data_IF_552426168761
#
_entry.id   IF_552426168761
#
_cell.length_a   1.000
_cell.length_b   1.000
_cell.length_c   1.000
_cell.angle_alpha   90.00
_cell.angle_beta   90.00
_cell.angle_gamma   90.00
#
_symmetry.space_group_name_H-M   'P 1'
#
loop_
_entity.id
_entity.type
_entity.pdbx_description
1 polymer ?
#
# COMPACT_ATOMS: atom_id res chain seq x y z
N UNK A 1 4.27 -7.71 -13.11
CA UNK A 1 3.53 -8.24 -12.09
C UNK A 1 3.87 -7.32 -10.58
N UNK A 2 5.19 -7.99 -10.14
CA UNK A 2 5.55 -7.05 -9.05
C UNK A 2 5.80 -5.51 -9.47
N UNK A 3 6.81 -5.30 -9.79
CA UNK A 3 7.31 -3.79 -10.89
C UNK A 3 6.29 -3.56 -11.48
N UNK A 4 5.41 -3.99 -12.20
CA UNK A 4 4.07 -3.17 -12.80
C UNK A 4 3.04 -2.92 -12.22
N UNK A 5 2.89 -3.38 -10.67
CA UNK A 5 2.18 -3.53 -9.92
C UNK A 5 2.66 -2.22 -8.70
N UNK A 6 3.95 -2.24 -8.50
CA UNK A 6 4.89 -1.12 -7.71
C UNK A 6 4.76 0.09 -8.59
N UNK A 7 4.66 0.69 -9.93
CA UNK A 7 4.36 1.23 -10.48
C UNK A 7 2.96 1.86 -11.06
N UNK A 8 1.93 1.35 -10.41
CA UNK A 8 0.75 1.75 -10.39
C UNK A 8 0.37 2.93 -10.24
N UNK A 9 -0.56 3.59 -10.93
CA UNK A 9 -0.79 5.04 -9.94
C UNK A 9 -1.53 4.91 -8.29
N UNK A 10 -1.07 5.60 -7.49
CA UNK A 10 -1.35 5.79 -6.29
C UNK A 10 -0.42 4.63 -5.35
N UNK A 11 -0.04 3.16 -6.04
CA UNK A 11 0.51 2.26 -5.17
C UNK A 11 1.69 2.77 -4.27
N UNK A 12 2.77 3.43 -4.85
CA UNK A 12 3.96 4.23 -4.19
C UNK A 12 2.71 4.98 -2.56
N UNK A 13 2.27 6.07 -2.89
CA UNK A 13 1.41 7.02 -2.11
C UNK A 13 0.70 6.03 -0.78
N UNK A 14 -0.06 5.48 -1.27
CA UNK A 14 -0.65 4.02 -0.25
C UNK A 14 0.37 3.33 0.49
N UNK A 15 1.52 2.67 -0.45
CA UNK A 15 2.81 2.25 0.62
C UNK A 15 3.57 3.00 1.42
N UNK A 16 3.99 4.03 0.87
CA UNK A 16 4.46 5.00 2.07
C UNK A 16 3.65 5.75 2.70
N UNK A 17 2.16 5.58 3.08
CA UNK A 17 1.26 5.87 4.05
C UNK A 17 1.36 4.36 4.76
N UNK A 18 1.48 3.31 4.20
CA UNK A 18 1.27 2.28 5.08
C UNK A 18 2.93 1.75 6.14
N UNK A 19 4.11 2.60 5.34
CA UNK A 19 5.34 2.28 6.01
C UNK A 19 5.58 3.55 7.25
N UNK A 20 4.49 4.34 7.10
CA UNK A 20 4.80 5.43 8.62
C UNK A 20 3.48 5.05 10.04
N UNK A 21 3.33 4.05 9.21
CA UNK A 21 1.95 3.48 10.44
C UNK A 21 2.18 2.07 10.11
N UNK A 22 1.92 1.39 11.37
CA UNK A 22 1.76 -0.02 11.38
C UNK A 22 1.07 -0.90 10.64
N UNK A 23 -0.09 -0.12 11.31
CA UNK A 23 -1.95 -0.29 10.59
C UNK A 23 -2.38 0.88 10.23
N UNK A 24 -3.52 0.37 9.30
CA UNK A 24 -4.16 1.65 8.64
C UNK A 24 -5.46 1.04 8.57
N UNK A 25 -6.63 2.22 8.89
CA UNK A 25 -7.87 1.72 8.75
C UNK A 25 -8.46 2.02 7.28
N UNK A 26 -9.26 1.19 6.63
CA UNK A 26 -9.70 1.99 5.34
C UNK A 26 -10.14 3.58 5.23
N UNK A 27 -11.32 3.53 5.83
CA UNK A 27 -11.30 5.26 6.09
C UNK A 27 -10.16 5.85 6.19
N UNK A 28 -9.40 5.73 7.17
CA UNK A 28 -8.18 6.27 6.58
C UNK A 28 -7.48 6.59 5.67
N UNK A 29 -7.08 5.59 4.85
CA UNK A 29 -6.66 5.46 3.35
C UNK A 29 -7.38 6.89 2.71
N UNK A 30 -8.41 6.69 2.37
CA UNK A 30 -9.56 7.33 1.76
C UNK A 30 -9.18 9.03 1.93
N UNK A 31 -8.69 9.08 3.30
CA UNK A 31 -8.65 10.84 3.63
C UNK A 31 -7.28 11.26 2.75
N UNK A 32 -5.92 10.06 3.11
CA UNK A 32 -4.63 10.78 2.79
C UNK A 32 -4.45 10.72 1.54
N UNK A 33 -5.33 9.64 0.91
CA UNK A 33 -4.74 9.48 -0.41
C UNK A 33 -6.23 9.76 -1.65
N UNK A 34 -5.87 10.56 -2.49
CA UNK A 34 -6.72 11.65 -3.24
C UNK A 34 -6.97 10.10 -4.46
N UNK A 35 -7.71 9.26 -4.33
CA UNK A 35 -8.61 8.46 -4.67
C UNK A 35 -9.64 8.48 -4.83
N UNK A 36 -11.19 7.70 -5.58
CA UNK A 36 -11.98 7.12 -5.71
C UNK A 36 -12.23 5.81 -4.63
N UNK A 37 -13.23 6.01 -3.75
CA UNK A 37 -12.79 4.66 -2.61
C UNK A 37 -13.32 3.27 -3.56
N UNK A 38 -13.97 2.87 -4.87
CA UNK A 38 -14.07 1.71 -5.41
C UNK A 38 -12.39 1.63 -6.02
N UNK A 39 -11.55 2.81 -6.67
CA UNK A 39 -10.88 2.16 -7.32
C UNK A 39 -9.58 1.91 -5.94
N UNK A 40 -9.41 2.74 -5.06
CA UNK A 40 -9.10 2.64 -3.87
C UNK A 40 -9.30 0.68 -2.81
N UNK A 41 -10.36 0.16 -2.68
CA UNK A 41 -10.88 -0.90 -2.86
C UNK A 41 -10.02 -1.88 -4.08
N UNK A 42 -9.88 -1.82 -5.29
CA UNK A 42 -9.24 -2.32 -6.43
C UNK A 42 -7.67 -2.42 -5.95
N UNK A 43 -7.03 -1.06 -5.92
CA UNK A 43 -6.09 -1.53 -5.61
C UNK A 43 -5.27 -2.12 -4.24
N UNK A 44 -6.03 -1.92 -2.70
CA UNK A 44 -5.74 -2.68 -2.09
C UNK A 44 -5.99 -4.04 -1.69
N UNK A 45 -7.14 -4.33 -2.83
CA UNK A 45 -7.20 -5.77 -2.79
C UNK A 45 -6.55 -6.40 -3.70
N UNK A 46 -5.41 -6.11 -4.73
CA UNK A 46 -4.71 -6.16 -5.52
C UNK A 46 -3.42 -6.86 -5.17
N UNK A 47 -2.63 -5.77 -3.56
CA UNK A 47 -1.93 -6.12 -3.19
C UNK A 47 -2.49 -6.88 -2.08
N UNK A 48 -3.11 -6.61 -1.21
CA UNK A 48 -3.78 -8.47 -0.47
C UNK A 48 -3.02 -9.24 -1.58
N UNK A 49 -3.65 -9.35 -2.60
CA UNK A 49 -3.79 -11.07 -3.44
C UNK A 49 -2.29 -10.96 -3.82
N UNK A 50 -1.69 -10.03 -3.90
CA UNK A 50 0.18 -9.90 -4.27
C UNK A 50 0.71 -10.28 -2.87
N UNK A 51 0.40 -10.75 -1.45
CA UNK A 51 0.74 -10.60 -0.54
C UNK A 51 1.65 -9.60 0.03
N UNK A 52 1.39 -8.32 -0.72
CA UNK A 52 2.20 -7.07 -0.18
C UNK A 52 1.60 -6.65 1.05
N UNK A 53 0.33 -6.83 1.26
CA UNK A 53 -0.59 -6.33 2.65
C UNK A 53 -1.40 -7.38 2.85
N UNK A 54 -1.28 -7.44 4.29
CA UNK A 54 -2.49 -8.05 5.19
C UNK A 54 -3.72 -7.25 5.27
N UNK A 55 -4.57 -7.54 5.37
CA UNK A 55 -6.16 -7.45 5.53
C UNK A 55 -6.07 -7.88 7.19
N UNK A 56 -6.83 -7.32 7.92
CA UNK A 56 -7.56 -7.57 9.06
C UNK A 56 -8.96 -6.86 9.66
N UNK A 57 -10.00 -7.79 10.18
CA UNK A 57 -11.32 -7.26 10.06
C UNK A 57 -10.92 -6.99 11.69
N UNK A 58 -11.50 -5.82 12.83
CA UNK A 58 -11.77 -5.96 13.77
C UNK A 58 -12.74 -6.87 14.43
N UNK A 59 -12.26 -7.59 15.13
CA UNK A 59 -13.18 -8.61 15.95
C UNK A 59 -13.81 -7.60 16.96
N UNK A 60 -15.37 -7.22 16.17
CA UNK A 60 -16.66 -6.75 17.29
C UNK A 60 -17.56 -6.52 16.84
N UNK A 61 -18.46 -8.19 16.58
CA UNK A 61 -19.53 -8.46 16.39
C UNK A 61 -20.44 -7.73 16.11
N UNK A 62 -20.60 -6.89 15.10
CA UNK A 62 -20.90 -5.85 14.72
C UNK A 62 -21.53 -5.78 13.60
N UNK A 63 -22.33 -5.64 12.70
CA UNK A 63 -22.47 -5.46 10.94
C UNK A 63 -21.60 -4.63 10.22
N UNK A 64 -20.61 -4.14 10.79
CA UNK A 64 -20.01 -3.19 10.31
C UNK A 64 -18.49 -3.43 10.89
N UNK A 65 -17.83 -4.46 10.68
CA UNK A 65 -16.48 -4.64 11.30
C UNK A 65 -15.38 -3.14 10.65
N UNK A 66 -14.75 -2.99 11.06
CA UNK A 66 -13.25 -2.30 10.57
C UNK A 66 -12.27 -2.81 9.91
N UNK A 67 -12.11 -2.63 8.42
CA UNK A 67 -11.13 -3.48 8.00
C UNK A 67 -9.56 -2.54 8.23
N UNK A 68 -9.01 -3.51 8.31
CA UNK A 68 -7.28 -2.58 8.85
C UNK A 68 -6.48 -3.44 7.62
N UNK A 69 -5.33 -2.49 6.90
CA UNK A 69 -4.47 -3.12 6.58
C UNK A 69 -3.26 -2.78 6.66
N UNK A 70 -1.82 -2.95 6.59
CA UNK A 70 -0.65 -3.78 7.29
C UNK A 70 0.50 -4.36 5.78
N UNK A 71 1.46 -3.71 6.00
CA UNK A 71 2.45 -4.29 4.81
C UNK A 71 3.16 -5.94 5.36
N UNK A 72 3.41 -6.79 4.67
CA UNK A 72 3.45 -7.89 5.09
C UNK A 72 5.26 -7.72 4.90
N UNK A 73 5.87 -8.78 5.61
CA UNK A 73 7.31 -8.78 5.65
C UNK A 73 8.11 -8.99 4.15
N UNK A 74 7.03 -9.29 3.08
CA UNK A 74 7.13 -9.20 1.39
C UNK A 74 6.70 -8.33 1.27
N UNK A 75 5.97 -6.85 1.46
CA UNK A 75 5.69 -5.80 1.47
C UNK A 75 6.79 -4.93 1.44
N UNK A 76 7.20 -5.20 2.87
CA UNK A 76 8.21 -4.48 2.84
C UNK A 76 9.41 -4.74 1.93
N UNK A 77 10.06 -5.58 1.50
CA UNK A 77 11.05 -5.92 1.21
C UNK A 77 10.48 -5.05 -0.47
N UNK A 78 9.54 -5.36 -0.97
CA UNK A 78 9.01 -4.80 -2.24
C UNK A 78 9.34 -3.50 -2.04
N UNK A 79 9.09 -3.23 -0.97
CA UNK A 79 8.60 -1.14 -0.57
C UNK A 79 9.84 -0.78 -1.05
N UNK A 80 11.10 -1.32 -0.90
CA UNK A 80 12.90 -0.90 -0.63
C UNK A 80 12.83 -0.93 -1.85
N UNK A 81 12.05 -1.47 -3.11
CA UNK A 81 12.77 -1.37 -4.78
C UNK A 81 12.28 0.05 -4.86
N UNK A 82 11.67 1.37 -4.34
CA UNK A 82 11.72 2.73 -4.57
C UNK A 82 13.04 3.37 -4.28
N UNK A 83 13.57 2.58 -2.97
CA UNK A 83 14.92 2.80 -2.46
C UNK A 83 16.04 2.43 -3.69
N UNK A 84 15.58 1.42 -4.41
CA UNK A 84 17.10 1.37 -5.08
C UNK A 84 16.58 1.75 -6.67
N UNK A 85 15.46 2.40 -6.78
CA UNK A 85 14.81 3.12 -8.22
C UNK A 85 16.31 4.54 -7.75
N UNK A 86 15.49 5.20 -6.49
CA UNK A 86 15.72 6.67 -6.34
C UNK A 86 17.68 6.12 -6.34
N UNK A 87 18.38 5.71 -5.71
CA UNK A 87 19.52 5.53 -5.48
C UNK A 87 19.91 5.40 -7.34
N UNK A 88 19.73 4.90 -8.01
CA UNK A 88 19.90 4.34 -9.82
C UNK A 88 19.87 5.98 -10.12
N UNK A 89 18.26 6.93 -10.05
CA UNK A 89 18.46 7.91 -10.33
C UNK A 89 19.61 8.84 -10.02
N UNK A 90 19.63 9.01 -8.34
CA UNK A 90 20.62 9.63 -8.04
C UNK A 90 22.27 9.72 -9.02
N UNK A 91 22.56 8.07 -8.98
CA UNK A 91 23.97 8.42 -9.42
C UNK A 91 24.00 8.01 -10.88
N UNK A 92 22.94 8.21 -11.64
CA UNK A 92 23.36 8.51 -13.26
C UNK A 92 22.87 10.24 -13.30
N UNK A 93 22.21 10.46 -12.54
CA UNK A 93 21.75 12.21 -12.94
C UNK A 93 20.50 12.47 -13.72
N UNK A 94 19.42 11.37 -13.80
CA UNK A 94 17.89 11.58 -14.02
C UNK A 94 17.15 12.62 -13.34
N UNK A 95 18.02 13.80 -12.99
CA UNK A 95 16.60 14.82 -12.78
C UNK A 95 16.76 15.68 -14.13
#
# INVERSE_FOLDING_TARGET
>A
MLIETLGKKHVREILDLLTLHDRIYFGEICEHVAVNKGNLSKILNLLVNLRILKKEEEEGGKKLNKTYYSLTDFGKEAYSLYNVEKEIESKYSFE
#
